data_IF_940598692850
#
_entry.id   IF_940598692850
#
_cell.length_a   1.000
_cell.length_b   1.000
_cell.length_c   1.000
_cell.angle_alpha   90.00
_cell.angle_beta   90.00
_cell.angle_gamma   90.00
#
_symmetry.space_group_name_H-M   'P 1'
#
loop_
_entity.id
_entity.type
_entity.pdbx_description
1 polymer ?
#
# COMPACT_ATOMS: atom_id res chain seq x y z
N UNK A 1 -22.15 -19.67 18.02
CA UNK A 1 -21.56 -17.86 18.28
C UNK A 1 -20.23 -17.64 18.14
N UNK A 2 -19.51 -19.20 18.14
CA UNK A 2 -17.60 -18.55 17.91
C UNK A 2 -17.72 -19.43 16.26
N UNK A 3 -18.41 -19.85 15.76
CA UNK A 3 -17.81 -20.42 14.34
C UNK A 3 -18.78 -19.10 13.31
N UNK A 4 -19.42 -17.84 13.60
CA UNK A 4 -19.73 -16.64 13.40
C UNK A 4 -18.80 -15.99 12.92
N UNK A 5 -17.98 -15.72 14.47
CA UNK A 5 -17.35 -14.70 15.08
C UNK A 5 -15.84 -15.36 13.90
N UNK A 6 -15.61 -16.13 14.10
CA UNK A 6 -14.27 -17.18 13.15
C UNK A 6 -14.46 -16.36 11.81
N UNK A 7 -15.97 -17.02 10.67
CA UNK A 7 -15.73 -16.31 9.63
C UNK A 7 -16.25 -14.79 9.50
N UNK A 8 -16.57 -14.28 10.69
CA UNK A 8 -16.08 -12.59 10.13
C UNK A 8 -14.81 -12.04 10.34
N UNK A 9 -13.75 -13.54 11.38
CA UNK A 9 -12.10 -12.70 11.07
C UNK A 9 -11.82 -12.79 10.02
N UNK A 10 -12.27 -14.22 9.40
CA UNK A 10 -11.46 -15.08 8.22
C UNK A 10 -11.67 -14.00 6.62
N UNK A 11 -12.90 -13.73 6.97
CA UNK A 11 -13.72 -12.33 6.29
C UNK A 11 -12.77 -10.85 6.13
N UNK A 12 -12.89 -10.64 7.19
CA UNK A 12 -12.34 -9.41 7.52
C UNK A 12 -10.60 -9.28 6.89
N UNK A 13 -10.18 -10.52 7.06
CA UNK A 13 -8.49 -10.94 7.06
C UNK A 13 -8.36 -10.67 5.30
N UNK A 14 -9.36 -11.58 4.72
CA UNK A 14 -9.23 -11.41 3.10
C UNK A 14 -9.27 -10.58 2.36
N UNK A 15 -10.24 -9.27 3.24
CA UNK A 15 -10.92 -8.38 2.43
C UNK A 15 -9.46 -7.34 2.43
N UNK A 16 -9.04 -7.76 4.03
CA UNK A 16 -7.61 -6.68 4.37
C UNK A 16 -6.25 -7.07 3.02
N UNK A 17 -6.35 -8.33 3.19
CA UNK A 17 -5.27 -9.08 1.84
C UNK A 17 -5.17 -8.41 0.72
N UNK A 18 -7.22 -8.39 -0.26
CA UNK A 18 -7.45 -7.85 -1.17
C UNK A 18 -7.08 -6.65 -1.37
N UNK A 19 -7.60 -5.88 -0.33
CA UNK A 19 -6.97 -4.23 -0.61
C UNK A 19 -5.66 -4.37 -0.81
N UNK A 20 -4.93 -4.45 0.02
CA UNK A 20 -3.60 -4.24 -0.41
C UNK A 20 -3.14 -5.21 -1.84
N UNK A 21 -3.45 -6.27 -2.30
CA UNK A 21 -3.39 -6.61 -3.80
C UNK A 21 -3.90 -5.59 -4.57
N UNK A 22 -4.57 -5.27 -3.68
CA UNK A 22 -5.98 -3.98 -5.41
C UNK A 22 -4.24 -2.73 -5.39
N UNK A 23 -4.42 -2.41 -4.40
CA UNK A 23 -3.51 -1.40 -4.21
C UNK A 23 -1.95 -1.65 -4.87
N UNK A 24 -1.68 -2.59 -4.45
CA UNK A 24 0.07 -2.77 -5.12
C UNK A 24 0.37 -2.87 -6.80
N UNK A 25 -1.05 -3.76 -7.19
CA UNK A 25 -1.17 -3.89 -8.71
C UNK A 25 -1.47 -2.67 -9.47
N UNK A 26 -2.48 -1.82 -8.69
CA UNK A 26 -2.58 -0.35 -9.33
C UNK A 26 -0.94 -0.05 -8.92
N UNK A 27 -0.14 -0.11 -8.13
CA UNK A 27 0.69 1.11 -8.45
C UNK A 27 1.90 0.26 -9.18
N UNK A 28 1.90 -0.98 -9.49
CA UNK A 28 2.78 -1.63 -10.17
C UNK A 28 2.10 -1.09 -11.64
N UNK A 29 0.63 -0.89 -12.17
CA UNK A 29 0.70 -0.43 -13.12
C UNK A 29 1.58 0.91 -13.54
N UNK A 30 0.84 1.91 -12.83
CA UNK A 30 1.88 2.80 -12.51
C UNK A 30 3.08 3.31 -12.63
N UNK A 31 3.65 2.08 -12.49
CA UNK A 31 5.06 1.89 -12.64
C UNK A 31 5.53 1.18 -14.04
N UNK A 32 4.69 0.30 -14.67
CA UNK A 32 4.67 -0.35 -15.52
C UNK A 32 5.52 0.70 -17.10
N UNK A 33 6.37 -0.07 -17.64
CA UNK A 33 7.28 0.68 -18.74
C UNK A 33 8.13 1.57 -18.51
N UNK A 34 8.36 1.81 -17.44
CA UNK A 34 8.96 3.26 -16.62
C UNK A 34 10.78 2.89 -17.03
N UNK A 35 11.71 3.53 -17.20
CA UNK A 35 13.10 3.32 -17.68
C UNK A 35 13.67 3.84 -16.35
N UNK A 36 14.87 3.20 -15.96
CA UNK A 36 15.43 4.17 -14.77
C UNK A 36 15.38 5.55 -14.80
N UNK A 37 15.52 6.22 -16.30
CA UNK A 37 15.70 7.55 -16.68
C UNK A 37 14.45 8.38 -16.01
N UNK A 38 13.09 7.51 -16.55
CA UNK A 38 11.37 8.03 -16.38
C UNK A 38 11.78 7.70 -14.16
N UNK A 39 12.40 7.11 -13.80
CA UNK A 39 12.20 6.91 -12.69
C UNK A 39 12.56 7.87 -11.72
N UNK A 40 14.21 8.19 -12.38
CA UNK A 40 15.03 9.08 -11.38
C UNK A 40 14.65 10.20 -11.94
N UNK A 41 14.44 10.72 -13.21
CA UNK A 41 14.09 12.49 -13.77
C UNK A 41 13.67 13.31 -12.78
N UNK A 42 13.83 13.94 -12.51
CA UNK A 42 13.30 15.21 -11.63
C UNK A 42 12.52 16.44 -12.74
N UNK A 43 10.79 16.60 -12.30
CA UNK A 43 9.90 16.79 -13.39
C UNK A 43 9.30 18.06 -12.76
N UNK A 44 10.06 18.00 -11.03
CA UNK A 44 9.71 19.48 -10.51
C UNK A 44 10.68 20.49 -10.48
N UNK A 45 10.88 21.58 -10.47
CA UNK A 45 12.24 21.99 -10.53
C UNK A 45 12.19 22.92 -9.25
N UNK A 46 12.76 22.41 -7.87
CA UNK A 46 13.56 23.42 -6.91
C UNK A 46 12.33 22.37 -5.58
N UNK A 47 12.07 21.08 -5.55
CA UNK A 47 11.17 20.28 -4.82
C UNK A 47 12.16 19.58 -4.95
N UNK A 48 12.12 18.80 -3.67
CA UNK A 48 12.80 17.66 -3.13
C UNK A 48 12.29 16.39 -3.38
N UNK A 49 11.11 16.49 -3.65
CA UNK A 49 10.08 15.01 -4.17
C UNK A 49 9.71 15.27 -5.38
N UNK A 50 10.62 15.60 -5.92
CA UNK A 50 10.19 15.72 -7.63
C UNK A 50 10.50 14.82 -8.79
N UNK A 51 10.76 13.36 -7.82
CA UNK A 51 10.75 12.08 -8.81
C UNK A 51 10.05 11.11 -8.35
N UNK A 52 9.67 9.90 -9.38
CA UNK A 52 8.83 8.92 -9.27
C UNK A 52 9.90 8.10 -8.08
N UNK A 53 11.33 7.65 -8.32
CA UNK A 53 11.89 7.42 -6.95
C UNK A 53 11.69 7.89 -5.74
N UNK A 54 11.67 8.83 -5.49
CA UNK A 54 11.27 9.49 -4.24
C UNK A 54 10.30 9.36 -3.75
N UNK A 55 9.00 8.95 -4.63
CA UNK A 55 7.61 8.73 -3.79
C UNK A 55 7.37 7.22 -4.02
N UNK A 56 8.46 6.52 -4.34
CA UNK A 56 8.36 5.11 -4.04
C UNK A 56 9.09 4.58 -2.70
N UNK A 57 10.25 5.42 -2.61
CA UNK A 57 11.04 5.03 -1.35
C UNK A 57 10.20 5.71 -0.06
N UNK A 58 9.54 6.96 -0.20
CA UNK A 58 8.81 7.34 0.67
C UNK A 58 7.08 5.88 0.47
N UNK A 59 6.64 5.25 -0.25
CA UNK A 59 6.10 4.27 0.13
C UNK A 59 6.54 3.51 0.87
N UNK A 60 7.62 2.79 0.52
CA UNK A 60 8.08 1.79 1.17
C UNK A 60 8.52 2.30 2.58
N UNK A 61 9.39 3.36 2.90
CA UNK A 61 9.31 3.61 4.25
C UNK A 61 8.54 4.17 5.63
N UNK A 62 7.32 4.56 4.63
CA UNK A 62 5.87 4.43 5.19
C UNK A 62 5.63 3.47 5.44
N UNK A 63 5.27 2.25 4.62
CA UNK A 63 5.04 1.12 5.37
C UNK A 63 5.98 0.52 6.59
N UNK A 64 7.71 0.31 6.05
CA UNK A 64 8.54 -0.29 7.10
C UNK A 64 8.13 0.59 8.37
N UNK A 65 7.68 1.98 8.29
CA UNK A 65 7.73 2.64 9.63
C UNK A 65 6.56 2.32 10.61
N UNK A 66 5.29 1.87 9.56
CA UNK A 66 3.85 1.66 10.51
C UNK A 66 4.01 0.38 10.94
N UNK A 67 4.52 -0.16 10.19
CA UNK A 67 4.68 -1.94 10.66
C UNK A 67 5.74 -1.80 11.72
N UNK A 68 6.80 -1.37 11.74
CA UNK A 68 7.72 -1.15 13.07
C UNK A 68 6.93 -0.60 14.10
N UNK A 69 5.83 0.61 13.78
CA UNK A 69 5.04 1.22 14.38
C UNK A 69 4.33 0.03 15.16
N UNK A 70 3.27 -0.62 14.75
CA UNK A 70 2.78 -1.69 15.14
C UNK A 70 3.30 -2.79 16.11
N UNK A 71 4.43 -3.03 15.98
CA UNK A 71 5.31 -3.96 16.45
C UNK A 71 5.52 -5.22 15.46
N UNK A 72 4.76 -5.49 14.53
CA UNK A 72 4.99 -6.25 13.23
C UNK A 72 5.64 -5.67 12.02
N UNK A 73 7.30 -5.19 12.84
CA UNK A 73 7.99 -4.86 11.58
C UNK A 73 8.25 -5.70 10.22
N UNK A 74 8.19 -5.23 9.09
CA UNK A 74 8.45 -5.62 7.43
C UNK A 74 10.25 -5.81 7.45
N UNK A 75 10.73 -5.26 8.14
CA UNK A 75 12.01 -4.75 8.08
C UNK A 75 12.48 -3.60 8.05
N UNK A 76 14.30 -2.96 7.09
CA UNK A 76 14.42 -1.76 7.82
C UNK A 76 13.29 -1.35 6.22
N UNK A 77 13.57 0.05 6.80
CA UNK A 77 13.80 1.52 5.51
C UNK A 77 14.82 1.02 4.39
N UNK A 78 14.12 1.68 3.13
CA UNK A 78 15.01 0.99 2.06
C UNK A 78 16.41 2.11 2.51
N UNK A 79 17.37 1.94 2.05
CA UNK A 79 18.89 2.60 2.01
C UNK A 79 19.21 2.72 0.70
N UNK A 80 18.76 3.09 -0.54
CA UNK A 80 19.32 2.76 -1.89
C UNK A 80 19.48 3.70 -2.51
N UNK A 81 19.87 3.50 -4.00
CA UNK A 81 19.91 4.80 -5.28
C UNK A 81 19.34 4.33 -6.52
N UNK A 82 19.29 2.92 -6.60
CA UNK A 82 18.61 2.27 -7.50
C UNK A 82 17.21 2.13 -7.58
N UNK A 83 16.75 2.41 -8.94
CA UNK A 83 15.74 2.13 -9.44
C UNK A 83 15.43 0.59 -8.93
N UNK A 84 15.89 -0.37 -9.58
CA UNK A 84 15.81 -2.00 -9.09
C UNK A 84 15.18 -2.03 -7.96
N UNK A 85 16.27 -1.61 -7.10
CA UNK A 85 16.52 -1.82 -5.26
C UNK A 85 15.34 -1.92 -4.93
N UNK A 86 14.58 -0.40 -5.29
CA UNK A 86 13.38 0.39 -4.27
C UNK A 86 12.33 -0.98 -5.03
N UNK A 87 12.36 -0.80 -6.31
CA UNK A 87 11.16 -2.30 -6.49
C UNK A 87 11.09 -3.38 -5.62
N UNK A 88 11.97 -3.80 -5.65
CA UNK A 88 11.91 -5.52 -4.93
C UNK A 88 11.91 -4.69 -3.68
N UNK A 89 12.19 -3.82 -3.20
CA UNK A 89 11.73 -3.90 -1.79
C UNK A 89 10.53 -3.48 -1.60
N UNK A 90 9.85 -2.85 -2.63
CA UNK A 90 8.23 -2.95 -2.64
C UNK A 90 7.96 -4.19 -2.35
N UNK A 91 8.15 -4.99 -3.09
CA UNK A 91 7.93 -6.50 -3.60
C UNK A 91 7.74 -7.26 -2.41
N UNK A 92 8.84 -7.22 -1.59
CA UNK A 92 9.34 -7.81 -0.19
C UNK A 92 8.55 -6.96 0.57
N UNK A 93 8.28 -5.85 0.55
CA UNK A 93 7.28 -5.35 1.99
C UNK A 93 6.04 -5.95 1.70
N UNK A 94 5.47 -5.94 0.28
CA UNK A 94 4.25 -6.92 0.28
C UNK A 94 4.21 -7.83 0.11
N UNK A 95 4.98 -8.91 0.32
CA UNK A 95 4.98 -10.13 0.80
C UNK A 95 5.09 -10.36 2.72
N UNK A 96 5.62 -9.46 3.07
CA UNK A 96 5.87 -9.50 3.91
C UNK A 96 4.62 -8.94 5.08
N UNK A 97 4.17 -7.69 4.40
CA UNK A 97 2.34 -7.33 4.98
C UNK A 97 1.48 -8.16 4.95
N UNK A 98 1.35 -9.34 3.81
CA UNK A 98 0.60 -10.44 3.84
C UNK A 98 1.11 -11.68 4.66
N UNK A 99 1.71 -11.78 5.13
CA UNK A 99 2.43 -12.87 5.97
C UNK A 99 2.27 -12.29 7.53
N UNK A 100 2.10 -11.08 7.54
CA UNK A 100 1.69 -10.53 9.13
C UNK A 100 0.62 -10.43 8.75
N UNK A 101 -0.41 -10.10 8.10
CA UNK A 101 -1.94 -10.09 7.84
C UNK A 101 -2.33 -11.61 8.03
N UNK A 102 -1.40 -12.57 7.62
CA UNK A 102 -2.00 -14.22 7.99
C UNK A 102 -1.93 -14.16 9.32
N UNK A 103 -0.45 -14.12 10.12
CA UNK A 103 -0.51 -14.68 11.76
C UNK A 103 -0.42 -13.72 12.55
N UNK A 104 -1.19 -12.58 12.18
CA UNK A 104 -1.16 -11.24 13.03
C UNK A 104 -2.42 -11.77 14.21
N UNK A 105 -2.72 -11.68 15.34
CA UNK A 105 -3.72 -12.11 16.21
C UNK A 105 -4.88 -11.50 16.20
N UNK A 106 -6.24 -12.13 16.31
CA UNK A 106 -7.26 -10.97 16.18
C UNK A 106 -7.51 -9.91 16.80
N UNK A 107 -7.27 -9.30 17.75
CA UNK A 107 -7.07 -8.29 18.54
C UNK A 107 -6.47 -6.89 17.78
N UNK A 108 -5.40 -7.79 16.54
CA UNK A 108 -4.58 -6.66 15.39
C UNK A 108 -5.41 -6.92 14.24
N UNK A 109 -6.64 -7.38 13.99
CA UNK A 109 -7.78 -7.08 13.29
C UNK A 109 -8.06 -6.26 13.43
N UNK A 110 -8.22 -5.98 14.67
CA UNK A 110 -9.12 -4.26 14.96
C UNK A 110 -8.38 -3.33 14.84
N UNK A 111 -9.84 -2.26 13.66
CA UNK A 111 -8.78 -0.76 13.59
C UNK A 111 -8.77 0.21 14.75
N UNK A 112 -7.46 -0.13 15.23
CA UNK A 112 -7.17 0.60 16.62
C UNK A 112 -5.99 1.56 15.79
N UNK A 113 -6.11 2.58 16.24
CA UNK A 113 -5.36 3.97 15.67
C UNK A 113 -3.66 3.80 16.80
N UNK A 114 -2.99 4.55 16.29
CA UNK A 114 -1.89 4.97 17.25
C UNK A 114 -1.98 5.49 18.51
N UNK A 115 -1.34 5.23 19.52
CA UNK A 115 -0.79 6.34 20.55
C UNK A 115 -0.35 5.82 21.24
N UNK A 116 0.63 7.16 22.17
CA UNK A 116 1.58 7.37 22.52
C UNK A 116 2.52 6.20 23.53
N UNK A 117 1.39 5.21 23.88
CA UNK A 117 1.68 4.17 24.66
C UNK A 117 1.98 2.90 23.89
N UNK A 118 1.15 3.02 22.85
CA UNK A 118 0.83 1.75 22.15
C UNK A 118 1.02 2.22 20.44
N UNK A 119 1.53 1.03 19.95
CA UNK A 119 1.54 1.09 18.33
C UNK A 119 0.01 1.48 18.05
N UNK A 120 -0.41 1.22 16.59
CA UNK A 120 -1.51 1.02 15.49
C UNK A 120 -1.47 -0.21 15.45
N UNK A 121 -3.07 -0.77 15.52
CA UNK A 121 -3.40 -2.18 14.93
C UNK A 121 -2.93 -2.68 13.30
N UNK A 122 -2.41 -3.76 13.01
CA UNK A 122 -1.46 -4.55 11.99
C UNK A 122 -2.78 -3.57 11.13
N UNK A 123 -4.10 -4.26 11.37
CA UNK A 123 -5.13 -3.27 10.04
C UNK A 123 -5.08 -2.01 9.99
N UNK A 124 -5.14 -1.46 11.35
CA UNK A 124 -5.12 0.55 11.14
C UNK A 124 -3.67 0.66 10.24
N UNK A 125 -2.62 -0.03 10.57
CA UNK A 125 -1.18 0.35 9.89
C UNK A 125 -1.19 0.01 8.71
N UNK A 126 -2.07 -0.92 8.19
CA UNK A 126 -2.39 -1.36 6.34
C UNK A 126 -3.44 -0.80 6.03
N UNK A 127 -4.38 -0.12 5.94
CA UNK A 127 -5.50 0.45 6.07
C UNK A 127 -4.47 1.95 5.59
N UNK A 128 -3.89 2.74 6.57
CA UNK A 128 -3.47 3.66 6.57
C UNK A 128 -1.64 3.87 5.34
N UNK A 129 -0.84 2.48 5.32
CA UNK A 129 -0.16 2.66 4.31
C UNK A 129 -0.81 2.48 3.13
N UNK A 130 -1.88 1.69 2.73
CA UNK A 130 -2.80 1.32 1.75
C UNK A 130 -3.22 2.92 0.95
N UNK A 131 -4.15 3.67 1.86
CA UNK A 131 -4.39 4.94 1.16
C UNK A 131 -3.48 5.71 0.92
N UNK A 132 -1.95 5.72 1.81
CA UNK A 132 -0.94 6.28 0.98
C UNK A 132 -0.44 6.24 0.12
N UNK A 133 0.09 4.93 -0.31
CA UNK A 133 0.17 4.46 -1.31
C UNK A 133 -0.93 4.61 -2.52
N UNK A 134 -2.22 4.61 -2.48
CA UNK A 134 -3.29 5.11 -3.80
C UNK A 134 -2.76 6.48 -3.74
N UNK A 135 -3.09 7.55 -2.83
CA UNK A 135 -2.23 8.97 -2.65
C UNK A 135 -1.04 9.18 -3.87
N UNK A 136 0.00 8.78 -3.52
CA UNK A 136 1.10 8.56 -4.27
C UNK A 136 1.37 8.14 -5.66
N UNK A 137 -0.07 6.94 -5.69
CA UNK A 137 -0.37 6.71 -6.99
C UNK A 137 -0.28 7.82 -8.30
N UNK A 138 -1.58 8.61 -7.75
CA UNK A 138 -2.03 10.06 -8.52
C UNK A 138 -0.63 10.94 -8.49
N UNK A 139 -0.18 10.81 -7.87
CA UNK A 139 1.14 11.67 -7.96
C UNK A 139 2.24 11.17 -9.00
N UNK A 140 2.55 9.93 -8.77
CA UNK A 140 2.95 9.01 -9.87
C UNK A 140 2.71 9.08 -11.61
N UNK A 141 1.01 8.87 -11.50
CA UNK A 141 0.23 9.10 -12.63
C UNK A 141 0.57 10.55 -13.35
N UNK A 142 0.94 11.79 -12.59
CA UNK A 142 1.23 12.97 -13.19
C UNK A 142 2.62 13.29 -13.55
N UNK A 143 3.34 12.40 -12.58
CA UNK A 143 5.02 12.72 -12.83
C UNK A 143 5.41 11.80 -13.99
N UNK A 144 4.57 10.55 -14.26
CA UNK A 144 5.03 9.51 -15.70
C UNK A 144 4.69 10.81 -17.07
N UNK A 145 3.65 11.49 -16.83
CA UNK A 145 3.44 12.39 -18.01
C UNK A 145 4.51 13.45 -17.99
N UNK A 146 4.69 14.31 -17.14
CA UNK A 146 5.56 15.21 -17.17
C UNK A 146 7.06 14.53 -17.33
N UNK A 147 7.33 13.12 -17.12
CA UNK A 147 8.46 12.31 -17.69
C UNK A 147 8.77 12.24 -19.11
N UNK A 148 7.62 12.47 -19.60
CA UNK A 148 7.29 11.82 -21.23
C UNK A 148 7.39 10.27 -21.03
N UNK A 149 7.06 9.52 -19.98
CA UNK A 149 7.18 7.98 -20.28
C UNK A 149 5.92 7.43 -21.00
N UNK A 150 5.97 6.32 -21.40
CA UNK A 150 4.81 5.45 -22.10
C UNK A 150 3.67 5.46 -21.68
N UNK A 151 2.44 5.59 -22.64
CA UNK A 151 1.52 4.85 -22.12
C UNK A 151 1.18 3.78 -21.49
N UNK A 152 -0.11 4.04 -20.40
CA UNK A 152 -0.22 3.01 -19.64
C UNK A 152 -1.04 2.00 -20.59
N UNK A 153 -0.42 0.62 -20.68
CA UNK A 153 -1.10 0.16 -21.58
C UNK A 153 -3.00 0.02 -21.33
N UNK A 154 -3.21 -0.18 -22.38
CA UNK A 154 -4.86 -0.51 -22.34
C UNK A 154 -5.53 -1.62 -21.54
N UNK A 155 -6.58 -1.02 -20.66
CA UNK A 155 -7.07 -2.29 -19.75
C UNK A 155 -8.24 -3.01 -20.08
N UNK A 156 -8.11 -3.91 -19.87
CA UNK A 156 -9.12 -5.10 -19.92
C UNK A 156 -9.76 -5.29 -18.46
N UNK A 157 -9.26 -4.11 -17.39
CA UNK A 157 -9.92 -4.68 -16.21
C UNK A 157 -9.39 -3.32 -15.64
N UNK A 158 -10.54 -2.72 -15.07
CA UNK A 158 -10.32 -0.93 -14.10
C UNK A 158 -9.59 -1.50 -12.71
N UNK A 159 -8.21 -1.61 -12.92
CA UNK A 159 -7.35 -1.45 -11.67
C UNK A 159 -7.24 -0.72 -10.08
N UNK A 160 -7.94 0.90 -10.67
CA UNK A 160 -7.89 2.37 -10.43
C UNK A 160 -9.30 1.93 -9.63
N UNK A 161 -10.26 1.90 -9.95
CA UNK A 161 -12.01 1.69 -9.20
C UNK A 161 -11.74 0.33 -8.34
N UNK A 162 -11.00 -0.89 -8.28
CA UNK A 162 -11.05 -2.12 -8.21
C UNK A 162 -9.57 -1.65 -6.41
N UNK A 163 -8.65 -0.98 -6.93
CA UNK A 163 -8.28 -0.24 -5.76
C UNK A 163 -8.93 0.37 -4.81
N UNK A 164 -8.91 1.80 -5.32
CA UNK A 164 -10.15 2.84 -4.35
C UNK A 164 -11.20 2.21 -3.85
N UNK A 165 -12.15 1.37 -4.64
CA UNK A 165 -13.30 0.81 -4.11
C UNK A 165 -12.81 -0.68 -2.94
N UNK A 166 -11.81 -0.86 -2.64
CA UNK A 166 -11.37 -1.81 -1.57
C UNK A 166 -11.95 -1.69 -0.17
N UNK A 167 -11.54 -0.10 -0.36
CA UNK A 167 -11.88 0.48 1.22
C UNK A 167 -13.18 0.87 1.37
N UNK A 168 -14.07 1.71 0.54
CA UNK A 168 -15.65 1.32 0.30
C UNK A 168 -16.08 -0.32 0.95
N UNK A 169 -15.62 -1.44 0.26
CA UNK A 169 -16.20 -2.97 0.16
C UNK A 169 -15.46 -3.21 1.72
N UNK A 170 -14.79 -3.11 2.43
CA UNK A 170 -14.69 -2.76 3.93
C UNK A 170 -15.22 -2.46 4.18
N UNK A 171 -15.80 -1.11 4.55
CA UNK A 171 -16.85 -0.19 5.13
C UNK A 171 -18.35 -0.63 5.29
N UNK A 172 -18.36 -1.00 4.15
CA UNK A 172 -19.98 -1.45 3.58
C UNK A 172 -20.44 -2.92 4.34
N UNK A 173 -19.14 -3.94 4.63
CA UNK A 173 -19.31 -5.08 4.79
C UNK A 173 -19.33 -4.83 6.26
N UNK A 174 -18.52 -3.78 7.01
CA UNK A 174 -18.87 -3.52 8.52
C UNK A 174 -20.22 -3.01 8.77
N UNK A 175 -20.96 -2.22 8.02
CA UNK A 175 -22.00 -1.51 8.33
C UNK A 175 -23.57 -2.53 8.14
N UNK A 176 -23.01 -3.44 6.88
CA UNK A 176 -24.14 -4.70 6.84
C UNK A 176 -24.02 -6.00 8.09
N UNK A 177 -23.38 -5.23 8.84
CA UNK A 177 -22.86 -6.66 9.90
C UNK A 177 -23.46 -6.14 11.80
N UNK A 178 -23.30 -4.83 11.06
CA UNK A 178 -24.18 -4.01 12.24
C UNK A 178 -25.88 -3.78 12.57
N UNK A 179 -26.22 -4.05 11.21
CA UNK A 179 -27.72 -3.54 10.50
C UNK A 179 -28.05 -5.14 11.21
#
# INVERSE_FOLDING_TARGET
MELWKYMQEEWFRTMLAEAHRNQRNHLERMIAGLTDEHIMKKVIPNEEQSSIFVLLEHIASSETYWFYRSKHGIGSRPETSKPAEILEKLKENSEKILDVLQRCSKEQLRIIPPSPAEGPSVAWALLRTYMHGIYHSGQIAKFRYLAGAPPLPEEDIDNWARAVDSVAAIVDGFIDQIG
#
